data_IF_846789460675
#
_entry.id   IF_846789460675
#
_cell.length_a   1.000
_cell.length_b   1.000
_cell.length_c   1.000
_cell.angle_alpha   90.00
_cell.angle_beta   90.00
_cell.angle_gamma   90.00
#
_symmetry.space_group_name_H-M   'P 1'
#
loop_
_entity.id
_entity.type
_entity.pdbx_description
1 polymer ?
#
# COMPACT_ATOMS: atom_id res chain seq x y z
N UNK A 1 16.39 57.21 -10.91
CA UNK A 1 17.29 56.91 -11.60
C UNK A 1 18.06 55.45 -11.46
N UNK A 2 18.04 54.24 -12.31
CA UNK A 2 18.36 53.10 -12.46
C UNK A 2 20.35 52.71 -11.85
N UNK A 3 20.26 51.77 -11.16
CA UNK A 3 21.30 51.00 -12.21
C UNK A 3 21.59 49.66 -10.74
N UNK A 4 20.70 48.72 -10.93
CA UNK A 4 21.43 47.13 -10.11
C UNK A 4 22.90 47.08 -10.42
N UNK A 5 23.72 46.58 -9.51
CA UNK A 5 25.03 45.55 -9.43
C UNK A 5 25.54 44.87 -8.53
N UNK A 6 24.87 43.74 -8.90
CA UNK A 6 26.28 42.79 -8.60
C UNK A 6 26.29 42.22 -7.19
N UNK A 7 25.46 41.22 -6.71
CA UNK A 7 25.95 39.89 -6.26
C UNK A 7 26.33 38.81 -7.20
N UNK A 8 27.51 38.79 -7.39
CA UNK A 8 28.01 37.48 -7.84
C UNK A 8 29.12 37.20 -6.58
N UNK A 9 29.28 35.61 -6.99
CA UNK A 9 30.56 34.83 -6.30
C UNK A 9 29.64 34.51 -4.36
N UNK A 10 28.52 33.41 -4.55
CA UNK A 10 28.72 32.88 -3.94
C UNK A 10 27.29 31.33 -4.57
N UNK A 11 27.84 30.16 -5.36
CA UNK A 11 26.86 29.63 -5.82
C UNK A 11 26.17 28.91 -4.50
N UNK A 12 24.85 29.11 -4.55
CA UNK A 12 23.87 29.19 -3.52
C UNK A 12 23.84 27.50 -3.82
N UNK A 13 24.44 26.29 -3.25
CA UNK A 13 24.09 24.94 -3.73
C UNK A 13 22.82 24.84 -2.28
N UNK A 14 21.68 25.32 -2.97
CA UNK A 14 20.57 24.69 -2.43
C UNK A 14 20.53 22.96 -2.60
N UNK A 15 20.76 22.37 -1.24
CA UNK A 15 21.19 20.64 -1.23
C UNK A 15 19.85 20.83 -1.51
N UNK A 16 19.79 20.19 -2.50
CA UNK A 16 18.54 19.35 -2.52
C UNK A 16 17.96 17.93 -1.87
N UNK A 17 17.57 18.01 -0.40
CA UNK A 17 17.49 17.21 0.14
C UNK A 17 16.29 16.32 -0.35
N UNK A 18 16.70 15.06 -0.84
CA UNK A 18 16.18 14.00 -1.40
C UNK A 18 14.65 13.72 -0.82
N UNK A 19 14.09 13.85 -2.01
CA UNK A 19 12.61 12.92 -2.23
C UNK A 19 13.64 11.74 -1.80
N UNK A 20 12.44 11.23 -1.10
CA UNK A 20 12.75 9.68 -1.10
C UNK A 20 12.26 9.11 -2.46
N UNK A 21 13.10 8.50 -3.22
CA UNK A 21 12.16 7.76 -4.46
C UNK A 21 11.18 6.98 -4.03
N UNK A 22 10.14 7.55 -4.65
CA UNK A 22 9.16 6.74 -4.57
C UNK A 22 9.29 5.80 -6.14
N UNK A 23 9.18 4.04 -5.15
CA UNK A 23 9.71 3.39 -5.63
C UNK A 23 8.60 3.16 -7.30
N UNK A 24 9.48 2.85 -7.85
CA UNK A 24 9.24 2.56 -9.41
C UNK A 24 7.69 1.92 -9.64
N UNK A 25 6.90 2.15 -9.55
CA UNK A 25 5.35 1.11 -9.25
C UNK A 25 5.12 0.84 -11.06
N UNK A 26 5.65 -0.58 -10.72
CA UNK A 26 6.17 -1.53 -11.67
C UNK A 26 4.42 -1.69 -13.00
N UNK A 27 4.97 -0.85 -13.59
CA UNK A 27 3.30 -1.16 -14.66
C UNK A 27 3.70 -2.51 -15.29
N UNK A 28 3.19 -3.61 -14.53
CA UNK A 28 3.24 -4.76 -15.53
C UNK A 28 2.31 -5.10 -16.51
N UNK A 29 2.98 -5.22 -17.48
CA UNK A 29 1.73 -5.49 -19.06
C UNK A 29 1.39 -6.76 -18.86
N UNK A 30 -0.50 -6.43 -18.22
CA UNK A 30 -1.44 -7.63 -18.00
C UNK A 30 -1.77 -8.16 -19.02
N UNK A 31 -1.51 -9.22 -19.81
CA UNK A 31 -2.03 -10.03 -20.45
C UNK A 31 -3.75 -10.31 -20.03
N UNK A 32 -4.80 -10.49 -21.12
CA UNK A 32 -5.97 -10.64 -20.14
C UNK A 32 -6.31 -11.69 -20.16
N UNK A 33 -5.97 -12.41 -19.21
CA UNK A 33 -6.97 -13.79 -19.18
C UNK A 33 -5.99 -13.99 -17.69
N UNK A 34 -7.01 -14.99 -16.75
CA UNK A 34 -6.63 -15.40 -15.33
C UNK A 34 -7.38 -14.24 -14.06
N UNK A 35 -8.21 -12.92 -14.62
CA UNK A 35 -8.82 -12.30 -13.82
C UNK A 35 -9.82 -12.54 -12.45
N UNK A 36 -10.25 -13.99 -12.22
CA UNK A 36 -11.30 -14.08 -11.53
C UNK A 36 -10.54 -14.19 -9.81
N UNK A 37 -9.62 -14.23 -9.69
CA UNK A 37 -8.54 -14.18 -8.15
C UNK A 37 -8.41 -12.59 -8.31
N UNK A 38 -8.16 -11.60 -8.79
CA UNK A 38 -8.45 -10.57 -8.51
C UNK A 38 -9.73 -9.43 -7.98
N UNK A 39 -9.58 -8.99 -7.16
CA UNK A 39 -10.30 -8.07 -6.93
C UNK A 39 -10.55 -6.97 -7.71
N UNK A 40 -11.63 -6.60 -8.43
CA UNK A 40 -12.02 -5.60 -9.08
C UNK A 40 -11.99 -4.19 -8.06
N UNK A 41 -11.98 -3.24 -9.19
CA UNK A 41 -12.02 -1.84 -8.67
C UNK A 41 -13.31 -1.79 -7.72
N UNK A 42 -14.18 -2.09 -8.02
CA UNK A 42 -15.98 -1.90 -7.47
C UNK A 42 -15.24 -2.42 -5.83
N UNK A 43 -15.30 -3.83 -6.00
CA UNK A 43 -14.81 -4.57 -4.84
C UNK A 43 -13.58 -4.00 -3.82
N UNK A 44 -12.85 -3.29 -4.18
CA UNK A 44 -12.01 -2.47 -3.61
C UNK A 44 -12.11 -1.11 -2.94
N UNK A 45 -13.25 -0.79 -3.86
CA UNK A 45 -14.22 0.47 -3.06
C UNK A 45 -14.66 0.02 -2.25
N UNK A 46 -15.68 -1.09 -1.89
CA UNK A 46 -16.68 -1.04 -0.82
C UNK A 46 -15.74 -1.84 0.14
N UNK A 47 -14.74 -2.44 -0.09
CA UNK A 47 -13.68 -2.62 1.24
C UNK A 47 -13.03 -1.05 1.62
N UNK A 48 -13.00 -0.18 1.13
CA UNK A 48 -12.48 1.17 1.59
C UNK A 48 -13.91 1.82 2.33
N UNK A 49 -15.50 1.18 1.63
CA UNK A 49 -16.16 2.05 2.78
C UNK A 49 -16.37 1.26 3.57
N UNK A 50 -16.31 0.01 4.14
CA UNK A 50 -16.53 -1.04 5.17
C UNK A 50 -16.03 -0.85 6.84
N UNK A 51 -16.51 -0.27 7.47
CA UNK A 51 -16.42 0.47 8.88
C UNK A 51 -15.67 -0.82 9.76
N UNK A 52 -15.77 -2.14 9.46
CA UNK A 52 -15.70 -3.33 9.86
C UNK A 52 -13.56 -3.31 9.14
N UNK A 53 -13.44 -3.38 8.35
CA UNK A 53 -12.05 -3.33 7.18
C UNK A 53 -11.39 -2.40 8.19
N UNK A 54 -12.03 -1.18 7.96
CA UNK A 54 -10.96 0.13 8.34
C UNK A 54 -11.05 0.11 10.15
N UNK A 55 -12.38 -0.37 10.94
CA UNK A 55 -11.52 -0.48 12.45
C UNK A 55 -10.22 -1.59 12.51
N UNK A 56 -10.40 -2.61 12.08
CA UNK A 56 -8.74 -3.48 11.77
C UNK A 56 -7.86 -2.91 11.35
N UNK A 57 -7.92 -2.38 10.60
CA UNK A 57 -7.01 -1.05 9.83
C UNK A 57 -5.96 -0.01 10.87
N UNK A 58 -7.27 0.09 11.70
CA UNK A 58 -6.61 1.30 12.81
C UNK A 58 -5.32 0.68 13.59
N UNK A 59 -5.49 -1.01 13.37
CA UNK A 59 -4.48 -1.47 14.91
C UNK A 59 -3.18 -1.62 13.81
N UNK A 60 -2.15 -0.99 14.63
CA UNK A 60 -0.78 -1.35 14.04
C UNK A 60 -0.04 -1.94 13.40
N UNK A 61 -0.54 -2.67 14.30
CA UNK A 61 0.15 -4.73 14.18
C UNK A 61 -0.61 -5.22 12.62
N UNK A 62 -2.11 -4.70 12.53
CA UNK A 62 -2.57 -5.92 11.34
C UNK A 62 -1.66 -5.00 9.95
N UNK A 63 -1.58 -3.93 9.94
CA UNK A 63 -1.06 -3.24 8.98
C UNK A 63 0.68 -3.78 8.62
N UNK A 64 0.97 -3.95 10.06
CA UNK A 64 2.15 -4.30 9.53
C UNK A 64 2.56 -5.61 9.44
N UNK A 65 1.32 -6.85 9.50
CA UNK A 65 1.43 -8.07 8.98
C UNK A 65 1.21 -7.74 7.95
N UNK A 66 -0.05 -7.01 7.16
CA UNK A 66 -0.13 -6.96 5.72
C UNK A 66 1.10 -6.31 4.83
N UNK A 67 2.01 -5.45 5.73
CA UNK A 67 3.09 -5.09 4.67
C UNK A 67 4.25 -6.23 5.05
N UNK A 68 4.71 -7.25 5.92
CA UNK A 68 5.52 -8.34 6.05
C UNK A 68 5.40 -9.10 4.49
N UNK A 69 3.61 -9.36 4.58
CA UNK A 69 2.80 -10.15 3.43
C UNK A 69 3.09 -10.05 2.38
N UNK A 70 2.83 -8.84 2.02
CA UNK A 70 3.20 -8.12 0.56
C UNK A 70 4.98 -8.32 0.19
N UNK A 71 5.29 -7.73 1.03
CA UNK A 71 7.16 -7.78 1.20
C UNK A 71 7.75 -9.10 1.25
N UNK A 72 6.47 -10.65 1.76
CA UNK A 72 7.48 -11.69 1.82
C UNK A 72 8.13 -12.25 0.48
N UNK A 73 9.20 -13.55 0.30
CA UNK A 73 9.54 -14.05 -0.44
C UNK A 73 8.52 -15.03 -1.00
N UNK A 74 7.69 -15.30 0.21
CA UNK A 74 6.08 -16.62 -0.10
C UNK A 74 5.51 -16.17 0.41
N UNK A 75 4.29 -15.10 -0.16
CA UNK A 75 3.77 -14.41 0.52
C UNK A 75 2.21 -15.63 0.71
N UNK A 76 1.97 -16.67 0.46
CA UNK A 76 1.14 -17.54 0.59
C UNK A 76 1.03 -17.84 1.95
N UNK A 77 2.35 -18.88 1.82
CA UNK A 77 2.99 -19.19 3.01
C UNK A 77 3.14 -18.38 4.42
N UNK A 78 3.75 -17.28 3.95
CA UNK A 78 3.41 -16.14 5.03
C UNK A 78 1.97 -15.55 6.01
N UNK A 79 0.82 -15.98 4.83
CA UNK A 79 -0.45 -15.34 4.68
C UNK A 79 -1.12 -16.43 5.79
N UNK A 80 -1.09 -17.51 5.11
CA UNK A 80 -0.83 -18.95 5.99
C UNK A 80 -0.47 -19.45 7.44
N UNK A 81 0.52 -18.71 7.78
CA UNK A 81 1.54 -18.79 8.60
C UNK A 81 1.09 -17.82 10.08
N UNK A 82 0.64 -16.78 9.29
CA UNK A 82 0.32 -14.98 9.79
C UNK A 82 -1.36 -15.62 10.48
N UNK A 83 -2.35 -15.94 9.65
CA UNK A 83 -3.50 -16.67 10.07
C UNK A 83 -3.86 -17.75 11.33
N UNK A 84 -2.93 -18.65 11.36
CA UNK A 84 -2.72 -19.94 12.54
C UNK A 84 -1.99 -19.08 13.41
N UNK A 85 -1.42 -18.02 13.22
CA UNK A 85 -0.67 -17.68 14.59
C UNK A 85 -1.16 -16.45 15.33
N UNK A 86 -1.97 -15.60 14.61
CA UNK A 86 -3.10 -14.09 15.40
C UNK A 86 -4.28 -14.52 14.75
N UNK A 87 -5.15 -14.73 15.85
CA UNK A 87 -6.49 -15.18 15.78
C UNK A 87 -7.19 -13.26 15.21
N UNK A 88 -6.60 -12.31 15.66
CA UNK A 88 -7.13 -11.06 15.34
C UNK A 88 -7.02 -10.37 13.72
N UNK A 89 -5.95 -11.34 12.96
CA UNK A 89 -5.50 -11.14 11.59
C UNK A 89 -6.77 -11.80 10.80
N UNK A 90 -7.08 -13.10 11.14
CA UNK A 90 -8.05 -14.31 10.72
C UNK A 90 -9.42 -13.50 10.77
N UNK A 91 -9.75 -12.83 11.72
CA UNK A 91 -11.27 -12.10 11.95
C UNK A 91 -11.12 -11.05 10.86
N UNK A 92 -9.63 -10.54 10.90
CA UNK A 92 -9.56 -9.21 9.70
C UNK A 92 -10.11 -9.45 8.32
N UNK A 93 -9.03 -11.17 7.99
CA UNK A 93 -9.24 -11.57 6.78
C UNK A 93 -10.74 -12.14 6.53
N UNK A 94 -11.35 -12.81 7.20
CA UNK A 94 -12.96 -13.19 6.94
C UNK A 94 -13.53 -11.52 6.66
N UNK A 95 -13.36 -10.73 7.70
CA UNK A 95 -14.30 -9.35 7.26
C UNK A 95 -13.73 -8.84 5.88
N UNK A 96 -12.62 -9.23 5.18
CA UNK A 96 -11.91 -8.68 4.04
C UNK A 96 -13.03 -9.79 2.82
N UNK A 97 -13.45 -11.09 3.02
CA UNK A 97 -13.77 -11.97 2.38
C UNK A 97 -15.18 -11.25 2.73
N UNK A 98 -15.80 -11.27 3.09
CA UNK A 98 -17.15 -11.49 3.61
C UNK A 98 -17.25 -10.16 2.50
N UNK A 99 -16.91 -8.86 3.03
CA UNK A 99 -17.01 -7.68 2.24
C UNK A 99 -16.90 -7.58 0.46
N UNK A 100 -15.84 -8.96 0.00
CA UNK A 100 -16.05 -8.45 -1.47
C UNK A 100 -16.33 -9.86 -2.28
N UNK A 101 -17.52 -10.75 -1.14
CA UNK A 101 -18.27 -11.73 -1.42
C UNK A 101 -19.76 -11.81 -1.61
N UNK A 102 -19.88 -10.39 -0.78
CA UNK A 102 -21.46 -10.48 -0.76
C UNK A 102 -22.20 -9.60 -2.13
N UNK A 103 -22.75 -10.44 -2.77
CA UNK A 103 -23.45 -10.22 -4.55
C UNK A 103 -24.84 -11.40 -3.95
#
# INVERSE_FOLDING_TARGET
MTCYKVHKTTPCESAKEQIPVARPRREDPREPDEDDERLSEEQLRRLAYSEVVRRYLKYPEIRRLVRRIDGSDDPEKTLDTTRTNDATFEEFVRALVLTTRED
#
